data_IF_594369956994
#
_entry.id   IF_594369956994
#
_cell.length_a   1.000
_cell.length_b   1.000
_cell.length_c   1.000
_cell.angle_alpha   90.00
_cell.angle_beta   90.00
_cell.angle_gamma   90.00
#
_symmetry.space_group_name_H-M   'P 1'
#
loop_
_entity.id
_entity.type
_entity.pdbx_description
1 polymer ?
#
# COMPACT_ATOMS: atom_id res chain seq x y z
N UNK A 1 14.17 -15.17 13.48
CA UNK A 1 12.75 -14.96 13.26
C UNK A 1 12.30 -14.10 13.94
N UNK A 2 12.43 -12.39 13.15
CA UNK A 2 12.32 -10.75 13.97
C UNK A 2 10.82 -10.41 13.99
N UNK A 3 10.32 -10.18 14.86
CA UNK A 3 8.99 -10.02 15.03
C UNK A 3 8.83 -8.93 16.18
N UNK A 4 8.10 -7.54 16.38
CA UNK A 4 7.77 -6.86 17.47
C UNK A 4 6.67 -6.38 17.27
N UNK A 5 5.40 -6.93 18.24
CA UNK A 5 4.15 -6.25 18.89
C UNK A 5 3.86 -4.98 18.83
N UNK A 6 3.19 -4.42 18.39
CA UNK A 6 2.54 -3.35 18.56
C UNK A 6 1.16 -3.32 18.19
N UNK A 7 0.72 -1.37 19.33
CA UNK A 7 -0.46 -1.21 18.10
C UNK A 7 -0.54 0.39 17.48
N UNK A 8 -1.22 0.66 17.41
CA UNK A 8 -0.82 2.19 17.26
C UNK A 8 -2.20 3.19 18.27
N UNK A 9 -2.20 3.62 19.42
CA UNK A 9 -2.74 4.47 20.33
C UNK A 9 -4.32 3.52 20.54
N UNK A 10 -3.82 2.25 20.86
CA UNK A 10 -4.78 1.31 21.19
C UNK A 10 -5.40 0.23 20.45
N UNK A 11 -5.00 0.71 18.80
CA UNK A 11 -5.96 -0.22 17.78
C UNK A 11 -4.98 -1.50 17.55
N UNK A 12 -5.33 -1.85 17.37
CA UNK A 12 -4.22 -3.81 16.71
C UNK A 12 -3.88 -3.69 15.19
N UNK A 13 -5.23 -2.84 14.46
CA UNK A 13 -5.10 -3.10 13.02
C UNK A 13 -4.51 -2.29 12.20
N UNK A 14 -2.66 -2.57 12.45
CA UNK A 14 -1.51 -1.73 11.82
C UNK A 14 -2.02 -2.03 10.46
N UNK A 15 -2.04 -2.67 9.91
CA UNK A 15 -2.73 -2.69 8.32
C UNK A 15 -3.21 -1.42 7.46
N UNK A 16 -4.26 -1.16 8.54
CA UNK A 16 -5.14 -0.37 8.29
C UNK A 16 -4.25 1.17 7.61
N UNK A 17 -3.49 1.11 8.38
CA UNK A 17 -2.21 2.39 8.37
C UNK A 17 -1.24 2.52 7.50
N UNK A 18 -0.84 1.36 7.11
CA UNK A 18 0.35 1.11 5.96
C UNK A 18 0.84 -0.37 6.11
N UNK A 19 1.70 -0.28 4.79
CA UNK A 19 2.16 -1.78 4.18
C UNK A 19 3.61 -1.67 4.01
N UNK A 20 4.10 -2.92 3.80
CA UNK A 20 6.05 -2.77 3.96
C UNK A 20 6.02 -4.06 2.79
N UNK A 21 7.34 -3.48 1.71
CA UNK A 21 7.55 -4.43 0.87
C UNK A 21 9.18 -4.59 1.41
N UNK A 22 10.27 -5.04 0.86
CA UNK A 22 11.50 -5.52 0.76
C UNK A 22 12.40 -3.86 0.86
N UNK A 23 11.63 -2.86 -0.08
CA UNK A 23 12.70 -1.95 0.15
C UNK A 23 12.22 -0.51 0.74
N UNK A 24 10.98 -0.62 0.97
CA UNK A 24 10.41 0.65 2.02
C UNK A 24 8.88 -0.09 2.63
N UNK A 25 8.47 0.93 3.75
CA UNK A 25 7.17 0.39 4.32
C UNK A 25 6.52 2.20 4.27
N UNK A 26 5.35 2.30 3.71
CA UNK A 26 4.33 2.85 3.70
C UNK A 26 3.70 3.28 4.98
N UNK A 27 3.45 4.05 5.48
CA UNK A 27 3.03 4.47 6.64
C UNK A 27 1.86 5.90 6.81
N UNK A 28 0.77 5.89 7.01
CA UNK A 28 0.22 6.90 7.81
C UNK A 28 0.47 7.33 9.42
N UNK A 29 1.24 7.09 9.54
CA UNK A 29 1.66 7.30 11.33
C UNK A 29 2.51 7.85 11.19
N UNK A 30 2.21 9.28 12.07
CA UNK A 30 3.02 10.49 12.31
C UNK A 30 4.20 10.62 13.54
N UNK A 31 3.53 9.63 14.54
CA UNK A 31 4.32 9.28 15.77
C UNK A 31 6.25 8.88 15.21
N UNK A 32 7.02 9.78 15.30
CA UNK A 32 8.21 9.15 15.29
C UNK A 32 9.28 8.10 16.07
N UNK A 33 8.58 7.45 17.30
CA UNK A 33 9.08 6.65 18.06
C UNK A 33 8.43 5.18 17.26
N UNK A 34 7.22 5.21 16.74
CA UNK A 34 6.26 4.11 16.22
C UNK A 34 7.14 3.87 14.76
N UNK A 35 7.46 4.64 13.91
CA UNK A 35 7.90 5.06 12.64
C UNK A 35 9.21 3.94 12.98
N UNK A 36 10.30 4.60 13.67
CA UNK A 36 11.51 4.00 14.66
C UNK A 36 11.19 2.76 14.26
N UNK A 37 10.16 2.42 15.30
CA UNK A 37 10.03 0.86 15.46
C UNK A 37 9.87 0.18 14.20
N UNK A 38 8.80 0.41 13.25
CA UNK A 38 8.83 0.08 12.05
C UNK A 38 9.82 -0.19 11.66
N UNK A 39 10.66 0.61 11.38
CA UNK A 39 12.00 0.89 10.65
C UNK A 39 12.69 -0.80 11.38
N UNK A 40 13.03 -0.71 12.43
CA UNK A 40 14.08 -1.62 13.63
C UNK A 40 13.54 -2.73 12.63
N UNK A 41 12.11 -2.54 13.38
CA UNK A 41 11.35 -4.42 12.95
C UNK A 41 11.92 -4.92 11.14
N UNK A 42 11.44 -4.13 10.36
CA UNK A 42 10.87 -4.26 8.98
C UNK A 42 12.57 -4.04 8.04
N UNK A 43 13.33 -3.67 8.86
CA UNK A 43 14.94 -3.25 8.63
C UNK A 43 15.02 -2.54 7.05
N UNK A 44 13.62 -1.66 6.86
CA UNK A 44 13.44 -0.62 5.42
C UNK A 44 13.09 0.44 5.96
N UNK A 45 13.47 1.62 5.09
CA UNK A 45 13.04 3.10 5.78
C UNK A 45 11.56 3.00 5.41
N UNK A 46 10.65 3.73 6.26
CA UNK A 46 9.28 4.06 6.17
C UNK A 46 9.02 5.47 5.67
N UNK A 47 8.47 5.53 4.47
CA UNK A 47 7.63 6.53 3.74
C UNK A 47 6.78 6.89 4.33
N UNK A 48 6.39 8.42 4.88
CA UNK A 48 5.23 8.79 5.56
C UNK A 48 4.59 9.59 4.30
N UNK A 49 2.71 9.02 4.46
CA UNK A 49 1.88 9.73 3.43
C UNK A 49 0.70 9.63 4.15
N UNK A 50 0.06 10.70 4.20
CA UNK A 50 -1.37 10.66 3.93
C UNK A 50 -2.28 10.20 3.19
N UNK A 51 -3.08 9.01 3.34
CA UNK A 51 -3.80 8.70 1.83
C UNK A 51 -5.51 9.51 1.57
N UNK A 52 -6.40 10.09 0.86
CA UNK A 52 -7.64 10.99 1.15
C UNK A 52 -7.46 11.59 2.22
N UNK A 53 -6.53 12.37 2.91
CA UNK A 53 -6.38 13.67 4.42
C UNK A 53 -6.52 12.16 5.56
N UNK A 54 -5.98 11.14 5.29
CA UNK A 54 -6.34 9.93 6.53
C UNK A 54 -4.92 9.23 7.09
N UNK A 55 -4.63 8.99 7.97
CA UNK A 55 -3.69 8.04 8.31
C UNK A 55 -3.72 6.90 7.83
N UNK A 56 -4.82 5.99 7.13
CA UNK A 56 -4.97 4.97 6.67
C UNK A 56 -4.59 4.56 4.89
N UNK A 57 -3.18 4.93 5.16
CA UNK A 57 -2.68 4.72 3.64
C UNK A 57 -2.56 3.51 3.61
N UNK A 58 -2.64 2.46 4.73
CA UNK A 58 -3.01 0.87 4.03
C UNK A 58 -4.25 0.23 3.59
N UNK A 59 -5.17 1.05 3.97
CA UNK A 59 -6.69 0.81 3.50
C UNK A 59 -6.41 1.38 1.82
N UNK A 60 -5.79 2.52 0.93
CA UNK A 60 -6.02 3.42 -0.20
C UNK A 60 -4.85 3.00 -0.93
N UNK A 61 -3.84 2.69 -0.50
CA UNK A 61 -2.24 1.81 -1.05
C UNK A 61 -2.46 0.42 -1.05
N UNK A 62 -1.80 0.02 -2.37
CA UNK A 62 -1.37 -1.73 -2.32
C UNK A 62 0.21 -1.44 -3.30
N UNK A 63 1.14 -1.49 -2.31
CA UNK A 63 2.56 -1.95 -3.67
C UNK A 63 3.93 -3.37 -3.16
N UNK A 64 4.84 -3.12 -4.22
CA UNK A 64 5.64 -3.91 -3.91
C UNK A 64 6.53 -3.38 -3.80
N UNK A 65 8.16 -4.17 -4.00
CA UNK A 65 9.25 -3.73 -3.71
C UNK A 65 9.71 -2.59 -4.99
N UNK A 66 8.69 -2.82 -6.69
CA UNK A 66 8.80 -2.03 -7.77
C UNK A 66 7.83 -0.78 -7.65
N UNK A 67 7.01 -0.77 -7.20
CA UNK A 67 5.75 0.70 -7.60
C UNK A 67 4.87 0.22 -6.23
N UNK A 68 4.11 1.08 -6.66
CA UNK A 68 2.50 1.12 -5.92
C UNK A 68 1.48 1.92 -6.61
N UNK A 69 0.13 1.45 -6.28
CA UNK A 69 -1.08 1.65 -6.79
C UNK A 69 -1.49 2.47 -5.74
N UNK A 70 -1.96 3.76 -6.37
CA UNK A 70 -3.00 4.79 -5.73
C UNK A 70 -4.16 5.14 -6.20
N UNK A 71 -5.24 5.25 -5.46
CA UNK A 71 -6.49 5.98 -6.02
C UNK A 71 -6.60 7.07 -6.84
N UNK A 72 -7.74 7.68 -8.08
CA UNK A 72 -7.26 8.28 -9.03
C UNK A 72 -8.02 9.52 -8.06
N UNK A 73 -8.58 9.47 -7.13
CA UNK A 73 -9.17 10.39 -6.19
C UNK A 73 -8.27 10.91 -5.12
N UNK A 74 -7.40 10.20 -5.22
CA UNK A 74 -5.62 11.05 -4.43
C UNK A 74 -5.65 12.30 -4.67
N UNK A 75 -5.51 12.94 -3.21
CA UNK A 75 -5.84 14.24 -3.19
C UNK A 75 -4.57 15.01 -3.62
N UNK A 76 -5.00 16.60 -3.94
CA UNK A 76 -3.57 17.07 -5.16
C UNK A 76 -2.20 17.31 -4.66
N UNK A 77 -2.45 17.25 -2.93
CA UNK A 77 -0.50 17.48 -2.38
C UNK A 77 -0.20 16.08 -2.23
N UNK A 78 -0.88 15.23 -2.35
CA UNK A 78 -0.58 13.47 -1.84
C UNK A 78 0.01 13.59 -2.96
N UNK A 79 -0.67 13.40 -4.11
CA UNK A 79 0.01 12.47 -5.18
C UNK A 79 1.47 12.75 -5.63
N UNK A 80 1.52 13.93 -5.48
CA UNK A 80 2.95 14.82 -5.67
C UNK A 80 3.96 14.02 -4.51
N UNK A 81 3.19 14.38 -3.65
CA UNK A 81 4.54 13.60 -2.24
C UNK A 81 4.71 12.56 -2.35
N UNK A 82 3.96 11.08 -2.65
CA UNK A 82 4.26 9.90 -3.15
C UNK A 82 5.87 9.97 -3.89
N UNK A 83 4.71 10.39 -5.29
CA UNK A 83 6.12 10.21 -6.65
C UNK A 83 6.74 10.81 -6.46
N UNK A 84 7.25 11.95 -5.39
CA UNK A 84 8.59 12.24 -4.88
C UNK A 84 9.66 11.14 -4.36
N UNK A 85 8.83 10.65 -3.08
CA UNK A 85 9.32 9.25 -1.93
C UNK A 85 9.39 8.22 -2.91
N UNK A 86 8.45 7.75 -4.38
CA UNK A 86 8.26 6.52 -5.19
C UNK A 86 8.28 6.63 -6.42
N UNK A 87 9.63 6.10 -7.54
CA UNK A 87 9.43 6.57 -8.80
C UNK A 87 8.24 5.71 -9.56
N UNK A 88 8.13 4.88 -8.97
CA UNK A 88 6.98 4.23 -10.06
C UNK A 88 5.14 3.88 -8.92
N UNK A 89 4.66 5.10 -9.11
CA UNK A 89 3.54 5.34 -9.17
C UNK A 89 2.26 4.83 -9.92
N UNK A 90 1.12 4.48 -9.95
CA UNK A 90 -0.15 3.74 -10.91
C UNK A 90 -1.07 4.38 -10.58
N UNK A 91 -1.72 5.38 -11.02
CA UNK A 91 -2.87 5.58 -10.44
C UNK A 91 -4.30 4.90 -11.14
N UNK A 92 -4.59 4.18 -10.33
CA UNK A 92 -5.83 3.14 -11.33
C UNK A 92 -7.17 4.24 -10.91
N UNK A 93 -7.60 3.92 -12.31
CA UNK A 93 -9.13 4.62 -12.19
C UNK A 93 -9.98 2.76 -12.25
N UNK A 94 -10.43 3.04 -11.53
CA UNK A 94 -11.88 2.53 -10.50
C UNK A 94 -12.75 3.65 -9.77
N UNK A 95 -14.01 2.63 -9.63
CA UNK A 95 -15.08 3.25 -8.53
C UNK A 95 -14.82 3.19 -7.09
N UNK A 96 -13.69 2.25 -6.94
CA UNK A 96 -13.54 1.71 -5.52
C UNK A 96 -12.02 2.21 -5.22
N UNK A 97 -12.08 2.89 -4.15
CA UNK A 97 -11.14 3.70 -3.27
C UNK A 97 -10.07 2.88 -2.55
N UNK A 98 -10.67 1.99 -1.95
CA UNK A 98 -9.96 0.52 -0.91
C UNK A 98 -9.00 -0.10 -1.55
N UNK A 99 -8.14 0.45 -2.58
CA UNK A 99 -7.21 -0.56 -3.21
C UNK A 99 -5.99 -1.61 -2.23
N UNK A 100 -5.69 -1.09 -1.54
CA UNK A 100 -5.11 -2.04 -0.15
C UNK A 100 -5.74 -2.84 0.40
N UNK A 101 -7.18 -3.21 0.54
CA UNK A 101 -8.19 -4.13 0.61
C UNK A 101 -8.39 -4.86 -0.68
N UNK A 102 -8.55 -4.50 -2.00
CA UNK A 102 -8.42 -5.25 -2.99
C UNK A 102 -7.07 -5.42 -4.01
N UNK A 103 -6.10 -5.32 -3.71
CA UNK A 103 -5.11 -5.69 -4.35
C UNK A 103 -4.18 -6.39 -3.10
N UNK A 104 -3.22 -7.46 -3.21
CA UNK A 104 -2.71 -8.33 -2.60
C UNK A 104 -1.48 -8.52 -3.60
N UNK A 105 -0.26 -8.23 -3.22
CA UNK A 105 0.96 -8.16 -3.77
C UNK A 105 2.23 -8.30 -3.30
N UNK A 106 3.02 -9.21 -4.01
CA UNK A 106 4.60 -9.31 -3.64
C UNK A 106 5.44 -8.79 -4.92
N UNK A 107 6.20 -9.29 -4.82
CA UNK A 107 7.34 -8.89 -6.00
C UNK A 107 7.30 -9.84 -7.13
N UNK A 108 6.53 -11.27 -7.13
CA UNK A 108 5.89 -12.23 -8.21
C UNK A 108 4.51 -12.59 -8.54
N UNK A 109 3.52 -11.79 -7.84
CA UNK A 109 2.63 -11.93 -8.41
C UNK A 109 1.77 -10.72 -7.50
N UNK A 110 0.40 -10.86 -8.12
CA UNK A 110 -0.42 -9.55 -7.79
C UNK A 110 -1.99 -10.79 -7.68
N UNK A 111 -3.10 -11.00 -6.71
CA UNK A 111 -4.36 -10.94 -6.44
C UNK A 111 -4.61 -9.66 -6.35
N UNK A 112 -5.77 -9.73 -7.08
CA UNK A 112 -7.22 -8.32 -7.12
C UNK A 112 -8.53 -9.33 -6.64
N UNK A 113 -9.13 -8.19 -6.64
CA UNK A 113 -10.83 -8.59 -6.44
C UNK A 113 -10.93 -8.71 -7.28
N UNK A 114 -12.43 -9.77 -7.16
CA UNK A 114 -13.31 -9.58 -8.64
C UNK A 114 -13.99 -8.41 -8.89
N UNK A 115 -14.35 -7.57 -7.96
CA UNK A 115 -15.19 -5.85 -8.28
C UNK A 115 -14.48 -5.52 -8.76
N UNK A 116 -12.09 -5.36 -9.13
CA UNK A 116 -11.70 -4.66 -9.95
C UNK A 116 -11.06 -5.62 -10.96
N UNK A 117 -11.79 -6.43 -11.63
CA UNK A 117 -11.21 -7.11 -12.28
C UNK A 117 -10.86 -6.93 -14.03
N UNK A 118 -11.72 -5.62 -14.25
CA UNK A 118 -11.51 -4.90 -15.44
C UNK A 118 -10.04 -4.09 -15.70
N UNK A 119 -9.49 -4.01 -14.29
CA UNK A 119 -8.33 -2.91 -13.86
C UNK A 119 -7.12 -4.52 -13.83
N UNK A 120 -7.15 -5.21 -14.20
CA UNK A 120 -6.13 -6.79 -14.01
C UNK A 120 -5.13 -6.19 -15.48
N UNK A 121 -5.62 -5.83 -16.41
CA UNK A 121 -4.71 -5.89 -17.66
C UNK A 121 -3.17 -4.50 -17.65
N UNK A 122 -4.18 -3.61 -16.98
CA UNK A 122 -3.35 -2.20 -16.62
C UNK A 122 -2.21 -2.41 -15.30
N UNK A 123 -2.80 -2.91 -14.45
CA UNK A 123 -2.01 -3.41 -13.38
C UNK A 123 -0.81 -4.45 -13.66
N UNK A 124 -1.23 -5.91 -14.38
CA UNK A 124 -0.04 -6.44 -14.60
C UNK A 124 0.90 -6.11 -15.85
N UNK A 125 0.22 -4.89 -16.75
CA UNK A 125 1.06 -4.34 -17.44
C UNK A 125 2.59 -3.27 -16.93
N UNK A 126 1.55 -2.49 -15.69
CA UNK A 126 2.42 -1.87 -15.07
C UNK A 126 3.84 -2.28 -14.01
N UNK A 127 3.11 -3.62 -13.45
CA UNK A 127 4.30 -4.17 -12.68
C UNK A 127 4.93 -5.02 -13.23
N UNK A 128 4.39 -5.31 -14.80
CA UNK A 128 5.02 -6.69 -15.34
C UNK A 128 5.18 -8.00 -14.56
N UNK A 129 4.03 -8.41 -14.29
CA UNK A 129 4.05 -9.51 -12.93
C UNK A 129 2.71 -10.02 -13.17
N UNK A 130 2.41 -11.45 -13.02
CA UNK A 130 1.12 -12.33 -13.51
C UNK A 130 0.02 -11.51 -12.26
N UNK A 131 -1.40 -11.11 -12.87
CA UNK A 131 -2.09 -10.75 -12.55
C UNK A 131 -3.55 -11.71 -12.56
N UNK A 132 -4.13 -12.14 -11.22
CA UNK A 132 -5.19 -12.95 -11.02
C UNK A 132 -6.73 -12.14 -10.27
N UNK A 133 -7.46 -12.24 -10.78
CA UNK A 133 -9.06 -12.12 -10.28
C UNK A 133 -9.66 -13.50 -9.26
N UNK A 134 -9.47 -13.07 -7.99
CA UNK A 134 -10.45 -14.08 -7.05
C UNK A 134 -10.41 -13.67 -6.12
N UNK A 135 -11.42 -14.81 -5.32
CA UNK A 135 -11.89 -14.47 -3.72
C UNK A 135 -10.76 -15.29 -3.01
N UNK A 136 -10.68 -14.78 -1.84
CA UNK A 136 -9.96 -15.57 -0.38
C UNK A 136 -10.99 -15.81 0.58
N UNK A 137 -11.01 -17.35 0.93
CA UNK A 137 -11.52 -18.23 1.82
C UNK A 137 -13.11 -17.77 1.99
N UNK A 138 -13.50 -18.00 0.63
CA UNK A 138 -15.44 -18.22 -0.03
C UNK A 138 -15.86 -19.60 0.12
#
# INVERSE_FOLDING_TARGET
MHFSRMNFDGDPNLGLYGFATDKYALTGIRRKKTVYKIEEALKVKAKRTTALNTEFAGIFCAGNSHGIVVPEIMEGHELPAIRKMLENVLVLKTDYSALGNLVLMNDNGIVISPLIKSCAKEIREFFSLPCEAMGIAR
#
